data_IF_326797032986
#
_entry.id   IF_326797032986
#
_cell.length_a   1.000
_cell.length_b   1.000
_cell.length_c   1.000
_cell.angle_alpha   90.00
_cell.angle_beta   90.00
_cell.angle_gamma   90.00
#
_symmetry.space_group_name_H-M   'P 1'
#
loop_
_entity.id
_entity.type
_entity.pdbx_description
1 polymer ?
#
# COMPACT_ATOMS: atom_id res chain seq x y z
N UNK A 1 -8.21 9.92 -4.96
CA UNK A 1 -8.55 9.48 -3.49
C UNK A 1 -7.54 10.25 -2.23
N UNK A 2 -6.99 10.88 -2.77
CA UNK A 2 -5.60 11.87 -1.92
C UNK A 2 -4.90 10.49 -1.02
N UNK A 3 -5.41 9.77 -0.87
CA UNK A 3 -4.34 8.60 -0.33
C UNK A 3 -2.93 8.02 -0.63
N UNK A 4 -2.73 8.46 -2.54
CA UNK A 4 -1.47 8.68 -2.66
C UNK A 4 -1.22 10.18 -2.86
N UNK A 5 -0.94 11.46 -2.27
CA UNK A 5 -1.03 12.20 -2.33
C UNK A 5 0.33 13.17 -2.83
N UNK A 6 0.22 13.63 -4.23
CA UNK A 6 1.44 14.09 -4.65
C UNK A 6 2.29 12.63 -5.56
N UNK A 7 1.81 11.22 -5.79
CA UNK A 7 2.43 10.41 -6.15
C UNK A 7 0.75 9.20 -6.70
N UNK A 8 2.42 8.25 -7.49
CA UNK A 8 1.22 7.00 -7.89
C UNK A 8 2.11 5.89 -8.23
N UNK A 9 1.83 4.51 -7.55
CA UNK A 9 2.86 3.49 -8.17
C UNK A 9 2.52 3.03 -9.86
N UNK A 10 3.20 2.73 -10.01
CA UNK A 10 3.71 1.77 -11.28
C UNK A 10 3.85 0.69 -11.28
N UNK A 11 3.84 -0.01 -12.05
CA UNK A 11 3.53 -1.92 -11.60
C UNK A 11 3.89 -2.35 -13.73
N UNK A 12 4.90 -3.20 -13.76
CA UNK A 12 5.49 -3.78 -15.18
C UNK A 12 4.37 -4.39 -15.67
N UNK A 13 3.08 -4.96 -15.16
CA UNK A 13 2.16 -5.58 -16.05
C UNK A 13 0.28 -5.22 -15.24
N UNK A 14 -0.08 -5.87 -16.02
CA UNK A 14 -1.64 -5.89 -15.54
C UNK A 14 -1.79 -6.87 -14.83
N UNK A 15 -0.98 -7.86 -15.12
CA UNK A 15 -1.56 -9.02 -14.55
C UNK A 15 -0.40 -9.93 -14.16
N UNK A 16 -0.20 -10.81 -13.18
CA UNK A 16 1.21 -10.98 -12.85
C UNK A 16 2.24 -10.03 -12.93
N UNK A 17 2.48 -8.79 -12.01
CA UNK A 17 3.23 -7.92 -11.80
C UNK A 17 4.64 -8.96 -11.16
N UNK A 18 5.84 -8.02 -11.07
CA UNK A 18 6.93 -8.66 -10.76
C UNK A 18 7.62 -7.85 -10.04
N UNK A 19 7.44 -6.30 -10.37
CA UNK A 19 8.16 -4.88 -10.06
C UNK A 19 7.12 -3.92 -10.16
N UNK A 20 7.46 -3.05 -8.74
CA UNK A 20 6.57 -1.41 -8.99
C UNK A 20 7.70 -0.60 -8.87
N UNK A 21 7.32 0.88 -8.98
CA UNK A 21 8.11 1.99 -8.62
C UNK A 21 7.03 3.25 -8.28
N UNK A 22 7.54 3.44 -7.42
CA UNK A 22 6.62 5.27 -6.86
C UNK A 22 7.25 6.39 -8.02
N UNK A 23 6.35 7.12 -8.25
CA UNK A 23 5.86 8.39 -9.16
C UNK A 23 5.95 9.61 -8.13
N UNK A 24 6.91 10.29 -7.93
CA UNK A 24 6.57 11.81 -7.10
C UNK A 24 6.15 12.62 -7.93
N UNK A 25 5.36 13.30 -8.13
CA UNK A 25 4.88 14.87 -8.74
C UNK A 25 4.73 16.25 -7.88
N UNK A 26 4.91 16.98 -8.37
CA UNK A 26 4.38 18.65 -7.68
C UNK A 26 3.29 19.03 -8.50
N UNK A 27 2.16 18.23 -8.02
CA UNK A 27 1.01 18.13 -8.80
C UNK A 27 -0.37 17.49 -7.89
N UNK A 28 -1.53 18.06 -7.52
CA UNK A 28 -2.94 17.34 -6.86
C UNK A 28 -3.64 16.79 -8.08
N UNK A 29 -4.56 15.70 -7.56
CA UNK A 29 -5.81 15.40 -8.21
C UNK A 29 -5.41 14.86 -9.83
N UNK A 30 -4.22 14.12 -9.85
CA UNK A 30 -3.36 13.26 -11.12
C UNK A 30 -4.36 12.01 -11.15
N UNK A 31 -5.38 11.66 -10.54
CA UNK A 31 -6.25 10.43 -10.70
C UNK A 31 -7.40 10.21 -11.94
N UNK A 32 -7.17 12.09 -12.37
CA UNK A 32 -8.17 12.30 -13.75
C UNK A 32 -7.21 11.96 -15.04
N UNK A 33 -6.06 12.04 -14.47
CA UNK A 33 -5.08 11.56 -15.94
C UNK A 33 -3.85 10.73 -15.60
N UNK A 34 -4.07 9.64 -14.47
CA UNK A 34 -3.82 8.61 -14.70
C UNK A 34 -4.07 8.00 -13.68
N UNK A 35 -5.56 7.32 -14.05
CA UNK A 35 -6.48 6.32 -13.44
C UNK A 35 -5.73 5.25 -13.10
N UNK A 36 -6.49 4.52 -12.44
CA UNK A 36 -6.40 2.91 -11.91
C UNK A 36 -6.48 1.96 -13.24
N UNK A 37 -4.85 1.61 -13.52
CA UNK A 37 -4.86 0.72 -14.65
C UNK A 37 -4.55 1.07 -16.14
N UNK A 38 -4.52 2.66 -16.08
CA UNK A 38 -3.74 3.52 -17.19
C UNK A 38 -2.47 2.98 -17.53
N UNK A 39 -2.02 2.73 -18.43
CA UNK A 39 -1.02 2.16 -19.87
C UNK A 39 -0.29 3.71 -19.52
N UNK A 40 0.96 3.95 -18.92
CA UNK A 40 1.58 5.29 -18.95
C UNK A 40 3.07 4.51 -19.43
N UNK A 41 3.76 5.92 -20.29
CA UNK A 41 5.14 5.61 -20.80
C UNK A 41 6.18 7.04 -20.22
N UNK A 42 7.14 6.38 -19.53
CA UNK A 42 7.78 7.41 -18.54
C UNK A 42 9.28 7.65 -20.13
N UNK A 43 9.98 8.78 -19.86
CA UNK A 43 11.18 8.76 -20.87
C UNK A 43 11.91 9.63 -19.51
N UNK A 44 12.48 8.82 -19.52
CA UNK A 44 13.74 8.57 -18.38
C UNK A 44 14.96 9.53 -18.00
N UNK A 45 15.17 10.07 -19.44
CA UNK A 45 16.39 11.10 -20.09
C UNK A 45 15.80 12.16 -19.21
N UNK A 46 16.90 12.56 -18.22
CA UNK A 46 16.75 14.12 -17.29
C UNK A 46 15.69 13.57 -16.51
N UNK A 47 15.52 12.48 -15.75
CA UNK A 47 15.06 11.81 -14.80
C UNK A 47 15.33 11.50 -13.63
N UNK A 48 15.86 10.98 -12.79
CA UNK A 48 16.10 10.70 -11.50
C UNK A 48 15.23 9.41 -10.88
N UNK A 49 16.36 8.41 -10.76
CA UNK A 49 16.09 7.06 -9.61
C UNK A 49 16.69 7.23 -8.27
N UNK A 50 16.17 7.09 -7.80
CA UNK A 50 16.66 6.99 -5.74
C UNK A 50 15.72 6.65 -5.20
N UNK A 51 15.58 7.39 -3.95
CA UNK A 51 14.62 7.40 -3.13
C UNK A 51 14.42 8.68 -2.57
N UNK A 52 12.50 8.75 -2.29
CA UNK A 52 12.75 10.17 -1.78
C UNK A 52 12.65 9.98 0.06
N UNK A 53 13.32 9.48 0.42
CA UNK A 53 14.07 9.61 1.98
C UNK A 53 15.25 8.34 1.83
N UNK A 54 16.17 8.95 1.86
CA UNK A 54 17.34 7.78 2.81
C UNK A 54 17.11 6.86 3.56
N UNK A 55 17.65 5.65 2.86
CA UNK A 55 17.56 4.47 3.42
C UNK A 55 15.57 3.92 3.61
N UNK A 56 14.90 4.95 3.03
CA UNK A 56 13.83 4.27 2.74
C UNK A 56 13.09 3.09 1.99
N UNK A 57 14.10 2.52 1.14
CA UNK A 57 13.94 1.75 0.04
C UNK A 57 12.96 1.26 -0.60
N UNK A 58 12.11 2.55 -0.96
CA UNK A 58 11.50 2.83 -2.04
C UNK A 58 11.94 3.43 -3.17
N UNK A 59 11.73 2.33 -4.24
CA UNK A 59 12.24 3.04 -6.07
C UNK A 59 11.44 3.68 -6.18
N UNK A 60 12.23 5.22 -6.36
CA UNK A 60 11.15 6.20 -6.71
C UNK A 60 11.67 7.20 -8.58
N UNK A 61 11.03 7.13 -8.75
CA UNK A 61 11.34 8.47 -10.27
C UNK A 61 10.80 9.41 -9.85
N UNK A 62 12.12 10.45 -9.73
CA UNK A 62 11.74 12.14 -9.61
C UNK A 62 12.18 12.86 -10.98
N UNK A 63 11.64 14.04 -10.65
CA UNK A 63 12.28 15.26 -11.38
C UNK A 63 13.58 15.65 -11.42
N UNK A 64 14.72 15.76 -10.49
CA UNK A 64 15.60 16.76 -9.70
C UNK A 64 15.84 15.52 -8.29
N UNK A 65 16.91 15.99 -7.62
CA UNK A 65 17.94 15.76 -6.50
C UNK A 65 17.77 16.62 -5.35
N UNK A 66 17.83 16.31 -3.81
CA UNK A 66 17.96 16.87 -3.17
C UNK A 66 18.98 16.69 -2.31
N UNK A 67 19.84 17.30 -1.56
CA UNK A 67 20.84 16.70 -0.74
C UNK A 67 20.93 17.60 0.77
N UNK A 68 20.86 16.95 1.40
CA UNK A 68 21.25 17.09 2.95
C UNK A 68 22.08 16.29 3.59
N UNK A 69 22.09 16.90 4.72
CA UNK A 69 22.75 16.15 5.97
C UNK A 69 22.47 14.65 5.83
N UNK A 70 21.97 14.04 5.52
CA UNK A 70 21.51 12.37 5.44
C UNK A 70 21.59 11.54 4.31
N UNK A 71 21.79 12.36 3.06
CA UNK A 71 22.26 11.95 1.83
C UNK A 71 21.78 13.14 0.52
N UNK A 72 21.68 12.01 -0.35
CA UNK A 72 20.73 12.87 -1.93
C UNK A 72 19.39 11.82 -1.90
N UNK A 73 18.33 12.68 -2.09
CA UNK A 73 17.19 11.92 -2.44
C UNK A 73 16.73 12.76 -3.63
N UNK A 74 15.77 11.81 -4.40
CA UNK A 74 15.06 12.35 -5.77
C UNK A 74 13.66 13.16 -5.32
N UNK A 75 13.78 14.35 -5.84
CA UNK A 75 12.42 15.68 -5.32
C UNK A 75 11.36 15.36 -6.50
N UNK A 76 10.62 15.66 -6.65
CA UNK A 76 9.22 15.60 -6.98
C UNK A 76 9.25 16.37 -8.38
N UNK A 77 8.53 15.62 -9.80
CA UNK A 77 8.43 15.99 -10.97
C UNK A 77 7.57 17.49 -10.91
N UNK A 78 8.20 18.44 -11.71
CA UNK A 78 7.53 19.68 -11.95
C UNK A 78 6.04 19.60 -12.90
N UNK A 79 5.26 20.48 -13.36
CA UNK A 79 4.81 20.15 -14.24
C UNK A 79 5.19 20.07 -15.71
N UNK A 80 5.84 20.92 -15.72
CA UNK A 80 6.89 20.99 -17.23
C UNK A 80 7.31 19.58 -17.48
N UNK A 81 7.76 18.88 -16.46
CA UNK A 81 8.28 17.49 -16.59
C UNK A 81 6.99 16.39 -16.46
N UNK A 82 6.29 16.03 -15.86
CA UNK A 82 4.94 15.70 -16.08
C UNK A 82 4.53 15.40 -17.30
N UNK A 83 4.44 16.85 -17.78
CA UNK A 83 3.78 17.01 -19.11
C UNK A 83 4.55 16.47 -20.49
N UNK A 84 6.04 16.49 -20.14
CA UNK A 84 6.57 16.06 -21.34
C UNK A 84 7.21 14.55 -20.74
N UNK A 85 7.42 14.07 -19.61
CA UNK A 85 8.13 13.08 -19.51
C UNK A 85 7.04 11.61 -18.98
N UNK A 86 5.74 12.07 -18.65
CA UNK A 86 4.38 11.41 -18.31
C UNK A 86 3.63 10.84 -19.05
N UNK A 87 3.93 10.82 -20.13
CA UNK A 87 2.88 10.09 -21.14
C UNK A 87 1.80 9.34 -20.96
N UNK A 88 0.56 9.42 -21.29
CA UNK A 88 -0.26 8.19 -20.80
C UNK A 88 -0.71 7.85 -22.20
N UNK A 89 -1.02 6.53 -22.37
CA UNK A 89 -2.08 5.49 -23.29
C UNK A 89 -3.07 5.89 -23.36
N UNK A 90 -3.78 6.14 -24.32
CA UNK A 90 -5.27 5.49 -24.75
C UNK A 90 -5.88 4.20 -23.88
N UNK A 91 -4.83 3.04 -23.53
CA UNK A 91 -5.24 2.01 -23.01
C UNK A 91 -5.36 1.89 -21.35
N UNK A 92 -6.29 1.37 -20.82
CA UNK A 92 -6.46 1.05 -19.53
C UNK A 92 -6.99 -0.19 -19.62
N UNK A 93 -6.42 -1.15 -18.50
CA UNK A 93 -6.73 -2.42 -18.46
C UNK A 93 -7.04 -2.61 -16.99
N UNK A 94 -7.76 -3.80 -16.54
CA UNK A 94 -8.00 -4.15 -15.50
C UNK A 94 -6.72 -4.74 -14.94
N UNK A 95 -6.30 -4.32 -13.73
CA UNK A 95 -5.29 -4.49 -13.08
C UNK A 95 -6.06 -6.17 -12.57
N UNK A 96 -5.02 -7.24 -12.35
CA UNK A 96 -4.94 -8.43 -11.72
C UNK A 96 -4.42 -8.19 -10.55
N UNK A 97 -4.79 -7.93 -9.37
CA UNK A 97 -4.05 -7.85 -8.01
C UNK A 97 -3.09 -9.42 -7.82
N UNK A 98 -2.08 -9.59 -7.33
CA UNK A 98 -1.05 -10.44 -6.65
C UNK A 98 -2.21 -11.02 -5.82
N UNK A 99 -2.53 -12.72 -5.64
CA UNK A 99 -3.10 -12.98 -4.08
C UNK A 99 -1.91 -13.49 -3.14
N UNK A 100 -2.02 -12.94 -2.43
CA UNK A 100 -0.72 -13.38 -1.15
C UNK A 100 -1.80 -13.52 0.16
N UNK A 101 -0.66 -13.94 0.74
CA UNK A 101 -0.89 -14.11 2.43
C UNK A 101 0.29 -12.82 2.99
N UNK A 102 -0.58 -12.45 4.42
CA UNK A 102 0.30 -11.36 4.83
C UNK A 102 1.50 -11.37 4.89
N UNK A 103 1.86 -13.09 5.50
CA UNK A 103 3.31 -13.64 5.94
C UNK A 103 3.87 -13.79 4.64
N UNK A 104 3.62 -13.73 3.51
CA UNK A 104 4.11 -13.62 1.89
C UNK A 104 4.58 -12.44 1.17
N UNK A 105 4.01 -11.30 2.25
CA UNK A 105 4.38 -9.76 1.77
C UNK A 105 5.73 -9.40 1.92
N UNK A 106 6.54 -9.26 0.89
CA UNK A 106 7.96 -8.79 1.50
C UNK A 106 8.27 -7.39 0.24
N UNK A 107 9.72 -6.87 0.82
CA UNK A 107 10.13 -5.67 -0.17
C UNK A 107 10.02 -6.01 -1.35
N UNK A 108 10.33 -7.38 -2.11
CA UNK A 108 10.25 -7.25 -3.56
C UNK A 108 8.66 -6.97 -4.25
N UNK A 109 7.87 -6.81 -3.53
CA UNK A 109 6.24 -6.58 -3.58
C UNK A 109 5.74 -4.59 -3.59
N UNK A 110 6.93 -4.12 -3.35
CA UNK A 110 6.65 -2.25 -2.82
C UNK A 110 6.18 -2.17 -4.34
N UNK A 111 4.89 -1.20 -4.53
CA UNK A 111 4.80 -0.91 -5.71
C UNK A 111 3.60 -1.58 -6.77
N UNK A 112 3.57 -2.75 -6.15
CA UNK A 112 2.60 -4.00 -6.59
C UNK A 112 1.25 -3.73 -5.82
N UNK A 113 0.35 -4.16 -7.09
CA UNK A 113 -1.07 -3.95 -6.13
C UNK A 113 -1.25 -5.62 -5.93
N UNK A 114 -1.50 -6.12 -4.70
CA UNK A 114 -2.02 -7.09 -3.85
C UNK A 114 -3.12 -7.64 -3.76
N UNK A 115 -3.69 -8.64 -3.07
CA UNK A 115 -5.13 -9.26 -2.75
C UNK A 115 -4.67 -10.05 -1.88
N UNK A 116 -4.92 -9.55 -0.45
CA UNK A 116 -4.92 -10.46 0.77
C UNK A 116 -6.39 -10.77 1.34
N UNK A 117 -6.42 -12.31 1.54
CA UNK A 117 -8.02 -12.34 1.80
C UNK A 117 -7.61 -12.80 3.48
N UNK A 118 -9.11 -13.50 3.71
CA UNK A 118 -9.63 -13.95 5.57
C UNK A 118 -8.78 -13.05 6.06
N UNK A 119 -8.89 -11.98 5.61
CA UNK A 119 -8.49 -11.08 7.19
C UNK A 119 -9.06 -9.89 7.32
N UNK A 120 -9.07 -9.11 8.89
CA UNK A 120 -9.90 -8.42 9.39
C UNK A 120 -9.20 -7.54 10.05
N UNK A 121 -9.16 -6.24 10.78
CA UNK A 121 -9.22 -5.79 11.60
C UNK A 121 -8.98 -5.63 13.16
N UNK A 122 -7.93 -5.57 13.73
CA UNK A 122 -7.76 -6.18 14.94
C UNK A 122 -9.20 -5.59 16.06
N UNK A 123 -9.87 -6.17 16.93
CA UNK A 123 -10.54 -6.13 17.93
C UNK A 123 -10.70 -4.75 18.62
N UNK A 124 -9.94 -4.26 18.75
CA UNK A 124 -9.35 -3.24 19.66
C UNK A 124 -9.52 -1.87 18.74
N UNK A 125 -9.65 -1.67 17.40
CA UNK A 125 -10.01 -0.97 16.57
C UNK A 125 -11.72 -0.56 16.27
N UNK A 126 -12.58 -1.26 16.58
CA UNK A 126 -13.92 -1.61 16.15
C UNK A 126 -13.90 0.20 16.78
N UNK A 127 -15.42 0.56 15.49
CA UNK A 127 -15.93 1.78 15.80
C UNK A 127 -14.54 3.21 15.58
N UNK A 128 -13.41 2.80 15.22
CA UNK A 128 -12.89 3.59 14.39
C UNK A 128 -12.58 4.03 13.33
N UNK A 129 -12.13 4.99 12.99
CA UNK A 129 -11.89 5.32 11.30
C UNK A 129 -10.62 4.93 10.86
N UNK A 130 -10.75 4.94 9.84
CA UNK A 130 -9.45 5.19 8.80
C UNK A 130 -8.09 5.96 8.82
N UNK A 131 -8.53 7.09 9.51
CA UNK A 131 -8.14 8.13 10.00
C UNK A 131 -8.02 8.30 11.40
N UNK A 132 -6.63 8.63 12.64
CA UNK A 132 -7.31 9.63 13.60
C UNK A 132 -6.87 10.65 13.52
N UNK A 133 -8.09 11.60 13.49
CA UNK A 133 -7.78 13.20 13.73
C UNK A 133 -6.31 13.64 14.98
N UNK A 134 -6.30 12.73 15.81
CA UNK A 134 -5.19 13.27 16.09
C UNK A 134 -3.47 13.64 15.45
N UNK A 135 -3.44 12.51 14.79
CA UNK A 135 -2.43 12.18 13.88
C UNK A 135 -2.57 12.91 12.63
N UNK A 136 -1.00 13.41 12.28
CA UNK A 136 -0.44 15.00 11.68
C UNK A 136 -1.05 14.43 10.02
N UNK A 137 0.03 13.04 9.11
CA UNK A 137 0.36 12.96 8.80
C UNK A 137 -0.54 11.67 8.00
N UNK A 138 -0.57 10.51 8.63
CA UNK A 138 -1.16 9.13 8.41
C UNK A 138 -0.79 8.08 9.39
N UNK A 139 -2.08 7.86 9.57
CA UNK A 139 -2.86 6.51 10.45
C UNK A 139 -2.42 5.46 10.21
N UNK A 140 -2.21 4.51 11.09
CA UNK A 140 -1.58 2.63 10.95
C UNK A 140 -2.82 2.26 11.75
N UNK A 141 -3.36 1.02 11.13
CA UNK A 141 -4.25 0.29 11.53
C UNK A 141 -3.55 -1.72 11.20
N UNK A 142 -4.13 -2.15 12.11
CA UNK A 142 -3.50 -3.25 12.25
C UNK A 142 -4.25 -4.35 11.37
N UNK A 143 -4.41 -4.87 10.52
CA UNK A 143 -5.16 -6.04 10.02
C UNK A 143 -3.83 -7.37 10.60
N UNK A 144 -5.09 -8.49 10.41
CA UNK A 144 -4.75 -9.91 11.32
C UNK A 144 -5.40 -11.03 10.08
N UNK A 145 -4.41 -11.45 10.00
CA UNK A 145 -5.00 -12.86 9.24
C UNK A 145 -5.90 -13.70 10.03
N UNK A 146 -6.68 -14.86 9.96
CA UNK A 146 -7.48 -15.38 10.27
C UNK A 146 -6.70 -17.03 10.24
N UNK A 147 -6.07 -16.97 9.53
CA UNK A 147 -5.41 -18.31 9.55
C UNK A 147 -4.59 -18.89 10.59
N UNK A 148 -5.06 -19.92 11.17
CA UNK A 148 -4.06 -20.66 12.35
C UNK A 148 -3.67 -19.91 13.48
N UNK A 149 -2.64 -20.29 14.58
CA UNK A 149 -2.49 -19.80 15.83
C UNK A 149 -1.38 -18.16 16.12
N UNK A 150 -1.08 -18.29 14.76
CA UNK A 150 -0.24 -17.26 14.84
C UNK A 150 -0.77 -16.09 14.82
N UNK A 151 -1.50 -15.82 14.09
CA UNK A 151 -2.23 -14.43 13.62
C UNK A 151 -1.71 -13.61 13.05
N UNK A 152 -1.01 -13.58 12.07
CA UNK A 152 -0.30 -12.82 11.79
C UNK A 152 -0.93 -11.28 11.19
N UNK A 153 -0.13 -10.50 11.78
CA UNK A 153 -0.34 -9.19 11.95
C UNK A 153 0.49 -8.30 10.51
N UNK A 154 -0.39 -7.06 9.85
CA UNK A 154 0.45 -6.53 8.82
C UNK A 154 -0.35 -4.99 9.11
N UNK A 155 0.31 -4.01 9.03
CA UNK A 155 -0.01 -2.63 8.52
C UNK A 155 -1.04 -2.30 7.42
N UNK A 156 -2.04 -1.62 7.72
CA UNK A 156 -2.55 -0.80 6.55
C UNK A 156 -2.63 0.78 7.30
N UNK A 157 -1.76 1.38 5.88
CA UNK A 157 -1.48 2.84 6.43
C UNK A 157 -2.84 3.96 5.78
N UNK A 158 -3.38 5.24 6.20
CA UNK A 158 -4.15 5.77 5.64
C UNK A 158 -3.37 7.60 5.86
N UNK A 159 -3.34 7.80 4.44
CA UNK A 159 -3.55 9.46 5.14
C UNK A 159 -4.17 10.32 5.17
N UNK A 160 -3.63 11.34 5.75
CA UNK A 160 -4.45 12.33 6.44
C UNK A 160 -5.71 13.17 5.32
N UNK A 161 -4.79 13.06 4.31
CA UNK A 161 -5.52 13.38 2.82
C UNK A 161 -6.25 12.64 1.89
N UNK A 162 -6.42 11.95 2.57
CA UNK A 162 -7.41 10.54 2.44
C UNK A 162 -9.20 10.87 1.82
N UNK A 163 -9.75 10.81 1.05
CA UNK A 163 -11.24 11.29 0.56
C UNK A 163 -11.98 10.34 1.48
N UNK A 164 -11.54 9.30 1.92
CA UNK A 164 -12.10 7.71 3.01
C UNK A 164 -11.77 7.88 4.11
N UNK A 165 -10.90 8.91 4.82
CA UNK A 165 -10.14 9.16 6.29
C UNK A 165 -11.04 9.35 7.37
N UNK A 166 -12.58 9.45 6.85
CA UNK A 166 -13.34 9.79 8.42
C UNK A 166 -14.19 8.43 7.96
N UNK A 167 -14.25 7.44 7.23
CA UNK A 167 -15.24 6.76 6.92
C UNK A 167 -14.80 5.67 8.35
N UNK A 168 -15.47 4.61 9.00
CA UNK A 168 -15.59 3.74 10.31
C UNK A 168 -14.52 2.43 9.41
N UNK A 169 -13.76 1.91 9.87
CA UNK A 169 -13.13 0.67 9.55
C UNK A 169 -14.02 -0.34 9.75
N UNK A 170 -14.28 -1.17 8.94
CA UNK A 170 -15.05 -2.38 8.86
C UNK A 170 -15.34 -3.50 9.80
N UNK A 171 -16.26 -4.17 10.70
CA UNK A 171 -16.04 -4.75 11.62
C UNK A 171 -15.60 -5.82 11.12
N UNK A 172 -16.10 -7.00 10.09
CA UNK A 172 -16.22 -8.21 9.53
C UNK A 172 -14.76 -8.60 9.09
N UNK A 173 -14.86 -9.61 8.45
CA UNK A 173 -13.62 -10.17 7.61
C UNK A 173 -13.89 -10.28 6.12
N UNK A 174 -12.82 -10.29 5.54
CA UNK A 174 -12.79 -10.61 3.99
C UNK A 174 -11.86 -10.61 3.38
N UNK A 175 -11.55 -9.46 2.53
CA UNK A 175 -10.46 -9.30 2.00
C UNK A 175 -10.32 -7.58 1.84
N UNK A 176 -8.68 -7.24 1.57
CA UNK A 176 -8.56 -6.05 1.10
C UNK A 176 -7.15 -5.80 0.23
N UNK A 177 -7.50 -5.07 -1.36
CA UNK A 177 -6.61 -4.85 -2.33
C UNK A 177 -5.93 -3.78 -1.90
N UNK A 178 -4.49 -3.29 -2.09
CA UNK A 178 -3.73 -2.68 -1.52
C UNK A 178 -2.84 -2.73 -2.53
N UNK A 179 -1.67 -1.50 -2.56
CA UNK A 179 -0.59 -1.14 -3.15
C UNK A 179 0.17 -1.46 -2.08
N UNK A 180 1.49 -2.17 -1.79
CA UNK A 180 2.42 -2.62 -0.65
C UNK A 180 3.36 -1.34 -1.09
N UNK A 181 3.56 -0.99 -0.17
CA UNK A 181 4.45 -0.12 0.28
C UNK A 181 5.19 0.32 1.60
N UNK A 182 5.76 1.14 2.14
CA UNK A 182 6.62 1.14 3.57
C UNK A 182 6.30 2.57 4.40
N UNK A 183 6.97 2.45 5.50
CA UNK A 183 6.06 3.85 6.18
C UNK A 183 7.41 4.80 5.92
N UNK A 184 6.49 5.95 6.28
CA UNK A 184 7.93 7.17 5.79
C UNK A 184 9.55 7.00 6.34
N UNK A 185 10.03 6.05 7.09
CA UNK A 185 10.89 5.92 7.99
C UNK A 185 11.70 4.59 6.90
N UNK A 186 10.85 4.10 6.35
CA UNK A 186 11.41 2.90 5.44
C UNK A 186 11.58 1.09 6.16
N UNK A 187 11.16 1.61 7.61
CA UNK A 187 11.27 0.77 9.01
C UNK A 187 10.06 -0.39 8.40
N UNK A 188 8.81 -0.27 8.05
CA UNK A 188 7.81 -1.19 7.67
C UNK A 188 7.39 -1.61 6.72
N UNK A 189 7.38 -2.31 5.91
CA UNK A 189 5.87 -3.02 5.11
C UNK A 189 4.67 -2.59 5.22
N UNK A 190 3.83 -1.71 4.78
CA UNK A 190 2.45 -1.33 4.87
C UNK A 190 1.08 -1.83 3.26
N UNK A 191 0.51 -1.20 3.77
CA UNK A 191 -0.79 -1.61 2.53
C UNK A 191 -1.11 0.01 2.34
N UNK A 192 -1.31 0.22 1.31
CA UNK A 192 -2.13 1.48 1.39
C UNK A 192 -3.21 1.26 0.31
N UNK A 193 -4.35 1.63 0.29
CA UNK A 193 -5.33 1.79 -0.37
C UNK A 193 -5.31 2.65 -1.61
N UNK A 194 -6.53 2.18 -2.56
CA UNK A 194 -7.04 3.62 -3.49
C UNK A 194 -8.27 4.05 -2.93
N UNK A 195 -9.33 3.43 -2.73
CA UNK A 195 -10.69 3.68 -1.86
C UNK A 195 -10.94 2.30 -1.19
N UNK A 196 -11.90 2.66 -0.36
CA UNK A 196 -12.64 1.87 0.40
C UNK A 196 -13.56 0.72 -0.42
N UNK A 197 -13.29 0.61 -1.63
CA UNK A 197 -14.05 -0.30 -2.80
C UNK A 197 -13.03 -1.50 -2.82
N UNK A 198 -11.97 -1.22 -2.15
CA UNK A 198 -10.61 -2.53 -2.53
C UNK A 198 -11.00 -2.98 -1.34
N UNK A 199 -12.07 -2.81 0.01
CA UNK A 199 -11.92 -3.66 1.15
C UNK A 199 -13.61 -4.52 1.37
N UNK A 200 -13.63 -5.58 1.03
CA UNK A 200 -14.83 -6.44 1.39
C UNK A 200 -14.35 -7.12 2.41
N UNK A 201 -15.08 -6.67 3.21
CA UNK A 201 -15.49 -7.47 4.60
C UNK A 201 -16.62 -7.56 5.20
N UNK A 202 -17.59 -8.18 4.28
CA UNK A 202 -18.83 -8.73 4.38
C UNK A 202 -18.97 -9.70 5.35
N UNK A 203 -18.16 -10.87 5.49
CA UNK A 203 -18.35 -11.47 6.54
C UNK A 203 -18.09 -11.88 7.31
N UNK A 204 -19.07 -12.54 8.77
CA UNK A 204 -19.03 -12.70 10.44
C UNK A 204 -17.28 -12.70 10.37
N UNK A 205 -16.69 -11.94 11.73
CA UNK A 205 -15.10 -12.34 12.19
C UNK A 205 -14.99 -13.70 12.27
N UNK A 206 -13.83 -13.55 12.49
CA UNK A 206 -13.21 -15.29 12.61
C UNK A 206 -13.11 -15.26 14.17
N UNK A 207 -13.22 -16.32 14.30
CA UNK A 207 -13.11 -17.53 15.44
C UNK A 207 -11.89 -17.48 15.72
N UNK A 208 -11.77 -16.99 16.61
CA UNK A 208 -9.38 -17.04 16.78
C UNK A 208 -9.43 -18.39 18.03
N UNK A 209 -8.48 -18.95 17.12
CA UNK A 209 -8.49 -20.17 17.59
C UNK A 209 -7.64 -19.83 19.27
N UNK A 210 -8.39 -20.72 20.08
CA UNK A 210 -7.60 -20.65 21.94
C UNK A 210 -6.50 -21.75 22.01
N UNK A 211 -5.34 -21.67 22.45
CA UNK A 211 -4.95 -22.95 22.90
C UNK A 211 -5.97 -23.80 23.48
N UNK A 212 -6.80 -23.18 24.50
CA UNK A 212 -7.19 -24.05 25.42
C UNK A 212 -8.37 -24.53 25.23
N UNK A 213 -9.02 -24.74 23.48
CA UNK A 213 -9.92 -25.19 22.79
C UNK A 213 -9.50 -26.71 22.47
N UNK A 214 -8.35 -27.09 22.53
CA UNK A 214 -7.69 -28.42 22.38
C UNK A 214 -7.01 -28.98 23.12
N UNK A 215 -7.65 -30.28 22.89
CA UNK A 215 -6.96 -31.45 23.52
C UNK A 215 -5.53 -31.38 23.89
N UNK A 216 -4.91 -31.53 24.85
CA UNK A 216 -3.06 -31.44 25.26
C UNK A 216 -3.28 -33.09 24.68
N UNK A 217 -2.86 -33.59 23.60
CA UNK A 217 -2.05 -34.84 23.16
C UNK A 217 -0.80 -34.93 23.27
N UNK A 218 -0.31 -35.52 24.25
CA UNK A 218 1.09 -35.92 24.29
C UNK A 218 1.62 -36.98 23.65
N UNK A 219 3.23 -36.59 22.31
CA UNK A 219 3.75 -37.35 21.82
C UNK A 219 5.08 -37.46 22.03
N UNK A 220 4.92 -38.74 22.65
CA UNK A 220 6.51 -39.55 22.98
C UNK A 220 6.62 -39.62 21.70
N UNK A 221 8.09 -38.16 21.32
CA UNK A 221 9.10 -37.93 20.89
C UNK A 221 10.36 -39.03 20.71
N UNK A 222 10.41 -39.51 19.59
CA UNK A 222 11.62 -40.38 19.01
C UNK A 222 12.57 -39.77 19.12
#
# INVERSE_FOLDING_TARGET
>A
TGNFFKEFFIQDSPTNPTSGLKVILNQVDTYNQFNLGREVYISLQGLFIGEERVGNGVTTIGGGTETDQFGTTVSSLNEIQIRQKVLRSTVTEELTPLNLGLTAINASHVGVLVNVQNVEFADNLAGLNYFDPIEVFDTQRILQDCSGFTYPQFILETSSFSSFKNEPLPIGNGSVTAVVSKTFDGASLILALNSTDDVDMDNPRCTLLDISDFEVVYHEGF
#
